data_IF_288275751082
#
_entry.id   IF_288275751082
#
_cell.length_a   1.000
_cell.length_b   1.000
_cell.length_c   1.000
_cell.angle_alpha   90.00
_cell.angle_beta   90.00
_cell.angle_gamma   90.00
#
_symmetry.space_group_name_H-M   'P 1'
#
loop_
_entity.id
_entity.type
_entity.pdbx_description
1 polymer ?
#
# COMPACT_ATOMS: atom_id res chain seq x y z
N UNK A 1 2.33 20.88 -15.16
CA UNK A 1 2.48 19.51 -13.43
C UNK A 1 3.74 19.58 -13.38
N UNK A 2 4.34 19.90 -12.28
CA UNK A 2 5.61 20.07 -11.61
C UNK A 2 5.21 18.88 -10.76
N UNK A 3 6.57 18.30 -10.28
CA UNK A 3 7.31 18.02 -8.73
C UNK A 3 7.84 17.86 -8.32
N UNK A 4 8.02 17.67 -7.18
CA UNK A 4 9.28 17.57 -6.24
C UNK A 4 9.26 16.30 -5.40
N UNK A 5 10.39 15.30 -5.11
CA UNK A 5 10.37 14.35 -4.60
C UNK A 5 11.34 13.85 -3.55
N UNK A 6 11.53 14.09 -2.43
CA UNK A 6 12.78 13.79 -1.73
C UNK A 6 12.87 13.01 -0.81
N UNK A 7 13.56 11.42 -0.75
CA UNK A 7 13.58 10.66 0.48
C UNK A 7 14.29 10.14 1.22
N UNK A 8 14.69 9.91 2.12
CA UNK A 8 15.44 9.27 3.57
C UNK A 8 15.56 8.15 3.76
N UNK A 9 15.78 7.29 3.90
CA UNK A 9 15.49 6.06 4.38
C UNK A 9 17.30 5.69 5.13
N UNK A 10 17.02 4.79 6.64
CA UNK A 10 17.67 4.43 7.39
C UNK A 10 17.85 2.93 7.82
N UNK A 11 18.53 2.09 7.63
CA UNK A 11 18.05 0.97 8.51
C UNK A 11 19.59 0.13 8.83
N UNK A 12 19.31 -0.06 10.33
CA UNK A 12 20.62 -0.91 11.39
C UNK A 12 19.91 -2.09 11.57
N UNK A 13 20.80 -3.05 11.10
CA UNK A 13 20.74 -4.61 10.91
C UNK A 13 21.44 -5.64 11.95
N UNK A 14 21.82 -6.33 12.72
CA UNK A 14 21.67 -7.33 13.46
C UNK A 14 21.75 -8.39 13.36
N UNK A 15 22.51 -9.28 12.42
CA UNK A 15 22.51 -10.96 12.53
C UNK A 15 23.17 -11.39 13.64
N UNK A 16 22.50 -12.65 14.69
CA UNK A 16 22.97 -13.17 15.23
C UNK A 16 23.01 -14.77 15.36
N UNK A 17 23.77 -15.64 15.46
CA UNK A 17 24.03 -17.31 15.60
C UNK A 17 24.46 -17.58 16.60
N UNK A 18 23.51 -18.63 17.48
CA UNK A 18 23.63 -19.26 19.18
C UNK A 18 23.27 -20.34 18.95
N UNK A 19 24.56 -21.05 19.66
CA UNK A 19 24.06 -22.52 20.38
C UNK A 19 24.54 -23.14 18.96
N UNK A 20 25.59 -22.81 18.33
CA UNK A 20 26.31 -23.79 16.92
C UNK A 20 24.83 -23.88 15.58
N UNK A 21 24.57 -22.68 15.55
CA UNK A 21 23.51 -22.72 14.34
C UNK A 21 22.11 -23.21 15.10
N UNK A 22 21.72 -23.16 16.26
CA UNK A 22 20.51 -23.89 16.75
C UNK A 22 19.71 -22.51 16.53
N UNK A 23 20.15 -21.70 16.75
CA UNK A 23 18.97 -20.20 16.42
C UNK A 23 19.74 -19.10 15.55
N UNK A 24 19.16 -18.77 15.09
CA UNK A 24 19.41 -17.42 13.89
C UNK A 24 18.54 -16.56 13.84
N UNK A 25 19.59 -15.44 14.69
CA UNK A 25 18.20 -14.23 14.84
C UNK A 25 18.82 -13.09 13.67
N UNK A 26 18.04 -12.68 13.37
CA UNK A 26 17.96 -11.14 12.93
C UNK A 26 17.06 -10.15 13.23
N UNK A 27 17.43 -8.87 14.19
CA UNK A 27 16.56 -7.74 14.27
C UNK A 27 17.53 -6.48 14.11
N UNK A 28 16.46 -5.40 13.78
CA UNK A 28 16.69 -3.90 12.99
C UNK A 28 15.81 -3.20 13.77
N UNK A 29 16.16 -1.74 13.31
CA UNK A 29 15.35 -0.40 13.34
C UNK A 29 15.20 0.34 12.43
N UNK A 30 14.60 0.44 11.47
CA UNK A 30 13.83 1.09 10.45
C UNK A 30 14.03 2.41 10.46
N UNK A 31 13.67 3.19 9.70
CA UNK A 31 13.81 5.07 9.69
C UNK A 31 13.15 5.00 8.35
N UNK A 32 12.40 6.20 8.41
CA UNK A 32 11.91 6.47 6.42
C UNK A 32 11.44 7.93 6.50
N UNK A 33 11.72 8.57 5.55
CA UNK A 33 10.83 10.29 5.52
C UNK A 33 10.56 10.35 3.97
N UNK A 34 9.87 10.96 4.13
CA UNK A 34 9.49 11.08 2.37
C UNK A 34 8.75 12.75 2.13
N UNK A 35 9.51 13.43 1.28
CA UNK A 35 8.46 15.02 1.04
C UNK A 35 8.20 14.87 -0.62
N UNK A 36 7.05 15.03 -0.46
CA UNK A 36 6.72 14.92 -2.16
C UNK A 36 5.81 15.93 -2.39
N UNK A 37 5.89 16.58 -3.35
CA UNK A 37 5.25 17.92 -3.32
C UNK A 37 4.70 17.32 -5.03
N UNK A 38 3.45 18.14 -5.51
CA UNK A 38 2.86 17.84 -6.69
C UNK A 38 1.73 19.12 -6.87
N UNK A 39 2.41 19.54 -7.84
CA UNK A 39 1.47 20.87 -9.18
C UNK A 39 0.72 20.34 -10.20
N UNK A 40 -0.39 20.07 -10.06
CA UNK A 40 -1.33 19.90 -11.33
C UNK A 40 -2.68 19.97 -11.69
N UNK A 41 -2.77 20.00 -12.75
CA UNK A 41 -3.62 20.54 -13.38
C UNK A 41 -4.24 19.80 -14.34
N UNK A 42 -5.80 19.27 -14.11
CA UNK A 42 -6.51 18.41 -14.90
C UNK A 42 -7.62 19.43 -16.10
N UNK A 43 -7.17 19.13 -17.28
CA UNK A 43 -7.54 19.99 -18.80
C UNK A 43 -8.54 19.29 -19.36
N UNK A 44 -9.48 19.76 -19.33
CA UNK A 44 -10.50 19.18 -20.46
C UNK A 44 -10.92 20.31 -21.44
N UNK A 45 -10.59 20.06 -22.94
CA UNK A 45 -11.00 20.72 -24.07
C UNK A 45 -12.15 20.31 -24.32
N UNK A 46 -13.40 20.77 -24.38
CA UNK A 46 -14.31 20.80 -25.22
C UNK A 46 -14.76 21.60 -26.71
N UNK A 47 -14.36 20.89 -27.62
CA UNK A 47 -15.10 21.08 -28.93
C UNK A 47 -16.59 20.81 -29.16
N UNK A 48 -16.68 22.08 -29.96
CA UNK A 48 -17.95 22.57 -30.39
C UNK A 48 -17.92 22.25 -32.19
N UNK A 49 -19.35 22.40 -32.34
CA UNK A 49 -19.29 22.72 -34.43
C UNK A 49 -18.88 24.22 -34.23
N UNK A 50 -18.98 24.97 -33.24
CA UNK A 50 -18.59 26.71 -33.57
C UNK A 50 -17.04 26.77 -33.08
N UNK A 51 -16.76 26.00 -32.46
CA UNK A 51 -14.97 25.96 -31.82
C UNK A 51 -14.59 24.47 -32.07
N UNK A 52 -14.12 23.82 -33.18
CA UNK A 52 -13.52 22.85 -33.55
C UNK A 52 -12.34 22.80 -33.10
N UNK A 53 -11.35 21.28 -33.00
CA UNK A 53 -10.02 21.46 -32.20
C UNK A 53 -9.23 22.68 -33.14
N UNK A 54 -8.06 22.98 -33.24
CA UNK A 54 -7.74 22.86 -31.54
C UNK A 54 -8.27 24.22 -30.86
N UNK A 55 -9.22 25.01 -31.19
CA UNK A 55 -10.17 26.04 -30.67
C UNK A 55 -10.97 25.79 -29.83
N UNK A 56 -11.31 24.94 -29.16
CA UNK A 56 -12.17 24.09 -28.40
C UNK A 56 -12.03 25.00 -27.28
N UNK A 57 -13.02 25.54 -26.02
CA UNK A 57 -13.10 25.68 -24.81
C UNK A 57 -11.99 24.53 -23.87
N UNK A 58 -11.50 25.59 -23.22
CA UNK A 58 -10.81 24.61 -21.99
C UNK A 58 -11.39 25.12 -20.48
N UNK A 59 -12.07 23.42 -20.44
CA UNK A 59 -12.30 23.56 -18.91
C UNK A 59 -11.04 23.35 -17.89
N UNK A 60 -10.96 24.20 -17.04
CA UNK A 60 -10.03 23.53 -15.60
C UNK A 60 -10.87 22.76 -14.65
N UNK A 61 -10.67 21.55 -14.97
CA UNK A 61 -11.14 20.65 -13.80
C UNK A 61 -10.96 20.66 -12.45
N UNK A 62 -9.54 20.78 -12.16
CA UNK A 62 -8.86 20.80 -10.97
C UNK A 62 -7.68 21.44 -11.58
N UNK A 63 -6.71 22.63 -10.49
CA UNK A 63 -5.56 22.92 -10.46
C UNK A 63 -4.99 23.05 -8.90
N UNK A 64 -4.22 22.50 -8.47
CA UNK A 64 -3.87 22.15 -7.01
C UNK A 64 -2.45 22.06 -7.14
N UNK A 65 -2.01 22.79 -5.74
CA UNK A 65 -1.34 21.88 -4.96
C UNK A 65 -1.06 21.07 -4.37
N UNK A 66 -0.58 20.18 -4.27
CA UNK A 66 0.24 19.12 -3.05
C UNK A 66 1.11 19.07 -2.28
N UNK A 67 0.81 18.55 -0.81
CA UNK A 67 2.04 18.31 -0.24
C UNK A 67 1.48 16.54 0.63
N UNK A 68 2.37 15.48 0.34
CA UNK A 68 2.65 14.52 1.12
C UNK A 68 3.80 14.08 2.01
N UNK A 69 3.99 14.30 3.19
CA UNK A 69 5.22 14.08 4.00
C UNK A 69 4.86 12.79 5.03
N UNK A 70 4.86 11.46 4.44
CA UNK A 70 5.17 10.46 5.46
C UNK A 70 6.31 10.21 6.13
N UNK A 71 6.28 9.34 7.62
CA UNK A 71 7.41 9.14 8.00
C UNK A 71 7.08 8.14 9.08
N UNK A 72 8.08 7.30 8.73
CA UNK A 72 7.84 5.99 9.76
C UNK A 72 8.81 5.67 10.81
N UNK A 73 9.01 4.96 11.30
CA UNK A 73 9.80 4.26 12.60
C UNK A 73 9.48 2.59 13.17
N UNK A 74 10.07 1.88 12.45
CA UNK A 74 10.16 0.05 12.78
C UNK A 74 11.04 -0.31 13.31
N UNK A 75 10.58 -1.26 14.27
CA UNK A 75 11.42 -2.01 15.16
C UNK A 75 11.37 -3.79 14.36
N UNK A 76 12.22 -4.79 14.19
CA UNK A 76 11.68 -5.95 14.08
C UNK A 76 12.67 -6.77 14.50
N UNK A 77 12.08 -8.16 15.11
CA UNK A 77 12.51 -9.41 15.13
C UNK A 77 12.14 -10.22 14.34
N UNK A 78 13.25 -11.32 14.05
CA UNK A 78 12.93 -12.80 13.64
C UNK A 78 13.99 -13.71 14.23
N UNK A 79 13.47 -14.50 14.59
CA UNK A 79 13.98 -16.31 14.96
C UNK A 79 14.35 -17.38 14.44
N UNK A 80 15.17 -18.10 13.54
CA UNK A 80 14.75 -19.25 12.91
C UNK A 80 15.38 -20.60 13.95
N UNK A 81 14.85 -21.28 14.65
CA UNK A 81 15.45 -22.17 15.23
C UNK A 81 15.05 -23.50 14.40
N UNK A 82 16.47 -23.87 14.43
CA UNK A 82 16.65 -25.56 13.68
C UNK A 82 16.22 -26.56 14.86
N UNK A 83 15.17 -27.30 15.08
CA UNK A 83 14.62 -28.03 15.94
C UNK A 83 15.53 -29.34 15.67
N UNK A 84 15.87 -29.55 15.07
CA UNK A 84 16.25 -30.83 14.63
C UNK A 84 17.10 -30.61 13.20
N UNK A 85 17.77 -31.44 12.64
CA UNK A 85 18.43 -31.75 11.09
C UNK A 85 17.16 -31.26 9.95
N UNK A 86 16.40 -31.54 10.12
CA UNK A 86 15.12 -31.62 9.51
C UNK A 86 14.24 -30.49 9.44
N UNK A 87 13.79 -29.88 10.86
CA UNK A 87 13.02 -28.80 11.23
C UNK A 87 13.52 -27.45 11.72
N UNK A 88 13.27 -26.97 11.07
CA UNK A 88 13.10 -25.35 10.69
C UNK A 88 11.92 -24.63 10.92
N UNK A 89 11.92 -23.99 12.29
CA UNK A 89 10.69 -23.17 12.73
C UNK A 89 10.82 -21.71 12.97
N UNK A 90 10.24 -20.78 12.23
CA UNK A 90 10.32 -18.69 12.07
C UNK A 90 9.85 -18.72 12.60
N UNK A 91 9.78 -17.67 13.31
CA UNK A 91 8.72 -16.50 14.22
C UNK A 91 9.38 -14.87 14.27
N UNK A 92 8.65 -14.02 13.44
CA UNK A 92 9.45 -13.16 13.12
C UNK A 92 8.07 -11.87 13.99
N UNK A 93 8.54 -10.77 14.35
CA UNK A 93 7.13 -9.34 14.30
C UNK A 93 8.07 -8.20 14.16
N UNK A 94 7.48 -7.49 13.25
CA UNK A 94 7.82 -6.24 13.30
C UNK A 94 6.56 -5.42 13.69
N UNK A 95 7.37 -3.90 14.21
CA UNK A 95 6.26 -2.92 14.30
C UNK A 95 6.52 -1.95 14.18
N UNK A 96 5.31 -1.37 13.41
CA UNK A 96 5.55 -0.03 12.39
C UNK A 96 4.65 1.21 12.99
N UNK A 97 5.39 2.58 12.96
CA UNK A 97 4.87 3.47 13.16
C UNK A 97 4.69 4.74 12.50
N UNK A 98 3.46 4.54 11.75
CA UNK A 98 3.74 5.61 10.70
C UNK A 98 2.92 7.22 11.07
N UNK A 99 3.34 7.99 10.65
CA UNK A 99 2.02 9.26 10.46
C UNK A 99 2.62 9.76 8.98
N UNK A 100 1.06 9.80 8.18
CA UNK A 100 1.11 10.86 6.84
C UNK A 100 0.65 11.90 7.25
N UNK A 101 1.30 12.91 6.34
CA UNK A 101 0.96 14.54 6.97
C UNK A 101 0.30 15.04 5.29
N UNK A 102 -0.67 15.18 5.42
CA UNK A 102 -1.49 16.11 3.75
C UNK A 102 -1.70 17.24 4.21
N UNK A 103 -1.56 17.96 2.57
CA UNK A 103 -2.17 19.70 2.72
C UNK A 103 -2.38 19.17 0.94
N UNK A 104 -3.24 20.11 0.73
CA UNK A 104 -4.11 20.55 -0.70
C UNK A 104 -4.65 21.52 -0.51
N UNK A 105 -4.24 22.53 -1.61
CA UNK A 105 -4.68 24.06 -2.34
C UNK A 105 -5.40 23.52 -3.62
N UNK A 106 -6.28 24.79 -3.61
CA UNK A 106 -7.11 24.81 -5.49
C UNK A 106 -6.14 25.95 -5.82
N UNK A 107 -5.57 26.08 -6.90
CA UNK A 107 -4.69 27.23 -7.54
C UNK A 107 -5.84 27.45 -8.82
N UNK A 108 -7.37 27.62 -8.80
CA UNK A 108 -8.09 28.45 -9.51
C UNK A 108 -8.30 29.57 -9.16
N UNK A 109 -8.07 30.95 -10.14
CA UNK A 109 -8.72 31.89 -10.11
C UNK A 109 -10.13 32.30 -9.29
N UNK A 110 -11.09 31.54 -9.96
CA UNK A 110 -12.68 31.28 -9.08
C UNK A 110 -12.78 31.21 -7.71
N UNK A 111 -11.39 30.13 -7.16
CA UNK A 111 -11.32 29.88 -5.70
C UNK A 111 -10.57 30.77 -4.96
N UNK A 112 -9.65 31.75 -5.15
CA UNK A 112 -9.09 32.85 -4.45
C UNK A 112 -9.22 34.21 -4.70
N UNK A 113 -10.60 34.18 -5.10
CA UNK A 113 -11.39 35.71 -5.20
C UNK A 113 -11.71 36.43 -4.42
N UNK A 114 -12.22 35.66 -3.46
CA UNK A 114 -12.70 35.72 -1.82
C UNK A 114 -14.73 35.29 -2.45
N UNK A 115 -14.91 34.31 -3.37
CA UNK A 115 -16.17 33.91 -3.68
C UNK A 115 -15.97 32.56 -3.79
N UNK A 116 -16.19 31.47 -2.70
CA UNK A 116 -16.45 30.04 -2.18
C UNK A 116 -17.32 29.42 -3.70
N UNK A 117 -16.89 29.44 -4.59
CA UNK A 117 -17.78 28.53 -5.72
C UNK A 117 -17.54 27.40 -4.85
N UNK A 118 -19.17 26.31 -5.35
CA UNK A 118 -19.06 24.73 -4.51
C UNK A 118 -17.92 24.34 -5.72
N UNK A 119 -17.00 23.37 -4.97
CA UNK A 119 -15.95 22.43 -5.32
C UNK A 119 -14.59 23.05 -5.01
N UNK A 120 -14.64 24.32 -4.49
CA UNK A 120 -12.97 24.75 -4.26
C UNK A 120 -12.36 24.55 -2.89
N UNK A 121 -11.76 23.97 -3.08
CA UNK A 121 -10.48 23.50 -1.74
C UNK A 121 -9.64 24.66 -1.05
N UNK A 122 -9.77 25.47 0.05
CA UNK A 122 -9.29 26.11 0.61
C UNK A 122 -8.58 25.04 1.26
N UNK A 123 -7.28 25.28 1.59
CA UNK A 123 -5.91 25.00 2.56
C UNK A 123 -6.55 24.99 4.12
N UNK A 124 -7.22 25.97 4.51
CA UNK A 124 -7.45 26.06 5.72
C UNK A 124 -8.68 25.19 6.25
N UNK A 125 -9.40 24.86 5.70
CA UNK A 125 -10.91 23.76 6.29
C UNK A 125 -11.63 23.13 5.66
N UNK A 126 -10.76 22.37 5.47
CA UNK A 126 -11.64 21.41 4.35
C UNK A 126 -12.96 20.78 5.40
N UNK A 127 -14.04 21.42 5.57
CA UNK A 127 -15.49 21.01 5.61
C UNK A 127 -15.92 20.12 4.94
N UNK A 128 -16.45 19.25 5.30
CA UNK A 128 -17.35 18.41 4.20
C UNK A 128 -18.97 19.05 4.96
N UNK A 129 -20.40 18.53 4.49
CA UNK A 129 -21.06 19.35 4.80
C UNK A 129 -22.13 18.89 5.43
N UNK A 130 -21.59 17.71 6.18
CA UNK A 130 -21.69 17.47 7.51
C UNK A 130 -21.01 18.22 8.86
N UNK A 131 -20.39 18.75 8.50
CA UNK A 131 -19.41 19.60 9.44
C UNK A 131 -18.50 18.82 9.79
N UNK A 132 -17.77 18.11 9.44
CA UNK A 132 -16.92 16.84 9.56
C UNK A 132 -15.48 17.90 9.33
N UNK A 133 -14.62 17.66 9.69
CA UNK A 133 -13.11 18.15 9.15
C UNK A 133 -12.59 17.22 8.57
N UNK A 134 -11.94 17.31 7.11
CA UNK A 134 -11.04 16.63 6.87
C UNK A 134 -9.47 16.50 7.66
N UNK A 135 -9.16 15.39 8.13
CA UNK A 135 -7.81 15.31 9.11
C UNK A 135 -6.90 15.03 7.82
N UNK A 136 -6.00 15.97 7.98
CA UNK A 136 -4.55 16.14 7.54
C UNK A 136 -3.17 15.55 8.15
N UNK A 137 -3.77 14.81 8.93
CA UNK A 137 -2.65 13.49 9.65
C UNK A 137 -3.33 12.14 9.96
N UNK A 138 -2.71 11.46 9.56
CA UNK A 138 -3.19 9.77 9.28
C UNK A 138 -1.86 9.10 10.39
N UNK A 139 -2.26 8.46 11.44
CA UNK A 139 -1.64 7.91 12.52
C UNK A 139 -1.30 5.96 12.22
N UNK A 140 -0.45 5.37 11.47
CA UNK A 140 -0.79 4.16 11.49
C UNK A 140 0.12 3.12 12.33
N UNK A 141 -0.39 2.30 13.29
CA UNK A 141 0.42 1.78 14.04
C UNK A 141 0.29 0.31 14.17
N UNK A 142 1.04 -0.28 13.81
CA UNK A 142 1.12 -1.66 12.86
C UNK A 142 2.05 -2.69 13.67
N UNK A 143 1.08 -4.23 14.07
CA UNK A 143 2.32 -5.02 14.34
C UNK A 143 2.01 -6.25 13.28
N UNK A 144 3.00 -6.80 12.29
CA UNK A 144 3.00 -7.41 11.43
C UNK A 144 3.58 -9.01 11.38
N UNK A 145 3.12 -9.80 12.85
CA UNK A 145 4.24 -10.83 12.37
C UNK A 145 3.84 -12.17 11.61
N UNK A 146 5.03 -12.81 11.30
CA UNK A 146 5.74 -13.61 10.58
C UNK A 146 5.26 -15.07 11.18
N UNK A 147 5.09 -16.42 10.74
CA UNK A 147 5.40 -17.66 11.51
C UNK A 147 5.60 -18.82 9.92
N UNK A 148 6.92 -19.41 9.86
CA UNK A 148 7.09 -20.45 9.34
C UNK A 148 7.47 -21.80 9.59
N UNK A 149 6.92 -22.85 9.37
CA UNK A 149 7.93 -24.14 9.37
C UNK A 149 8.25 -24.38 7.75
N UNK A 150 9.53 -25.35 8.06
CA UNK A 150 10.00 -26.10 7.03
C UNK A 150 10.49 -27.66 7.50
N UNK A 151 10.46 -28.54 6.81
CA UNK A 151 10.38 -29.71 7.32
C UNK A 151 11.04 -30.79 6.00
N UNK A 152 11.89 -30.77 6.36
CA UNK A 152 12.90 -31.52 5.21
C UNK A 152 12.66 -33.13 5.17
N UNK A 153 11.37 -33.60 4.49
CA UNK A 153 10.95 -34.62 4.98
C UNK A 153 12.17 -35.89 4.03
N UNK A 154 12.39 -35.47 3.35
CA UNK A 154 14.18 -36.28 2.27
C UNK A 154 15.25 -35.55 2.25
N UNK A 155 16.51 -35.79 1.61
CA UNK A 155 17.05 -35.04 1.04
C UNK A 155 16.36 -33.83 -0.65
N UNK A 156 15.72 -34.97 -0.90
CA UNK A 156 14.99 -33.94 -2.42
C UNK A 156 14.04 -33.57 -2.04
N UNK A 157 13.42 -33.45 -0.78
CA UNK A 157 11.49 -33.07 -0.34
C UNK A 157 11.47 -32.70 0.71
N UNK A 158 11.31 -30.84 0.92
CA UNK A 158 11.04 -29.82 1.38
C UNK A 158 8.99 -29.55 1.65
N UNK A 159 8.83 -29.92 2.65
CA UNK A 159 7.75 -29.33 3.32
C UNK A 159 7.43 -27.96 3.87
N UNK A 160 6.69 -26.97 3.34
CA UNK A 160 6.54 -25.90 3.81
C UNK A 160 5.20 -25.37 4.53
N UNK A 161 5.01 -24.45 5.50
CA UNK A 161 3.71 -23.63 5.87
C UNK A 161 4.18 -22.72 6.43
N UNK A 162 3.35 -20.99 6.11
CA UNK A 162 3.52 -20.00 6.67
C UNK A 162 2.31 -19.28 6.95
N UNK A 163 2.69 -18.13 7.62
CA UNK A 163 1.55 -17.37 7.81
C UNK A 163 1.96 -16.03 8.54
N UNK A 164 1.90 -15.28 7.14
CA UNK A 164 2.58 -13.62 7.52
C UNK A 164 1.39 -12.65 6.92
N UNK A 165 1.45 -11.69 8.14
CA UNK A 165 0.58 -10.50 8.10
C UNK A 165 1.35 -9.53 7.48
N UNK A 166 0.75 -8.40 6.92
CA UNK A 166 1.25 -7.66 6.10
C UNK A 166 0.04 -5.89 6.07
N UNK A 167 0.61 -5.18 5.43
CA UNK A 167 -0.44 -4.10 5.47
C UNK A 167 0.29 -3.21 3.94
N UNK A 168 -0.89 -2.12 3.83
CA UNK A 168 -0.77 -1.11 2.99
C UNK A 168 -1.29 -0.09 3.66
N UNK A 169 -0.59 1.00 3.90
CA UNK A 169 -1.21 2.62 4.46
C UNK A 169 -1.96 3.30 4.09
N UNK A 170 -2.64 3.48 4.31
CA UNK A 170 -4.25 4.33 4.31
C UNK A 170 -3.48 5.94 3.48
N UNK A 171 -4.17 6.59 3.25
CA UNK A 171 -3.69 8.18 2.69
C UNK A 171 -4.95 8.59 2.18
N UNK A 172 -4.97 9.41 1.36
CA UNK A 172 -5.91 10.84 0.29
C UNK A 172 -6.18 10.36 -0.65
N UNK A 173 -7.54 10.64 -1.41
CA UNK A 173 -7.93 11.03 -2.47
C UNK A 173 -7.46 11.88 -3.36
N UNK A 174 -6.41 12.48 -3.66
CA UNK A 174 -5.73 13.81 -4.07
C UNK A 174 -6.37 14.42 -5.17
N UNK A 175 -6.92 13.62 -6.16
CA UNK A 175 -7.74 13.84 -7.74
C UNK A 175 -9.35 14.46 -7.17
N UNK A 176 -9.95 14.23 -5.69
CA UNK A 176 -11.02 14.77 -5.01
C UNK A 176 -11.23 16.15 -5.92
N UNK A 177 -12.80 15.96 -6.54
CA UNK A 177 -12.83 17.76 -6.53
C UNK A 177 -13.95 18.57 -5.46
N UNK A 178 -14.14 17.95 -4.11
CA UNK A 178 -15.00 18.11 -3.53
C UNK A 178 -14.08 17.84 -2.01
N UNK A 179 -14.36 18.63 -1.31
CA UNK A 179 -14.33 18.31 0.22
C UNK A 179 -14.50 16.48 0.44
N UNK A 180 -15.62 16.17 0.31
CA UNK A 180 -16.22 14.96 0.36
C UNK A 180 -15.41 13.89 -0.49
N UNK A 181 -14.79 14.15 -1.68
CA UNK A 181 -13.93 13.76 -2.40
C UNK A 181 -12.00 13.63 -1.73
N UNK A 182 -12.31 13.80 -0.21
CA UNK A 182 -10.67 13.92 -0.45
C UNK A 182 -10.99 13.29 0.94
N UNK A 183 -11.90 12.92 1.72
CA UNK A 183 -11.87 12.00 2.69
C UNK A 183 -10.43 10.59 2.53
N UNK A 184 -9.75 10.87 3.81
CA UNK A 184 -9.14 9.82 3.90
C UNK A 184 -9.38 8.36 3.94
N UNK A 185 -9.13 7.25 3.25
CA UNK A 185 -8.79 6.24 3.67
C UNK A 185 -7.85 5.21 4.25
N UNK A 186 -8.73 3.81 5.22
CA UNK A 186 -7.49 3.77 6.04
C UNK A 186 -6.65 2.88 5.52
N UNK A 187 -6.01 2.56 6.37
CA UNK A 187 -4.29 1.05 6.15
C UNK A 187 -5.70 -0.48 5.80
N UNK A 188 -5.15 -1.08 4.65
CA UNK A 188 -5.57 -2.48 4.38
C UNK A 188 -4.46 -3.21 4.94
N UNK A 189 -5.10 -4.49 5.73
CA UNK A 189 -4.80 -5.41 6.42
C UNK A 189 -4.59 -6.56 5.64
N UNK A 190 -3.45 -7.43 5.48
CA UNK A 190 -3.60 -8.61 4.79
C UNK A 190 -2.87 -9.86 5.73
N UNK A 191 -3.55 -11.05 5.85
CA UNK A 191 -3.29 -12.47 6.08
C UNK A 191 -2.85 -13.24 5.37
N UNK A 192 -1.57 -13.98 4.57
CA UNK A 192 -0.96 -15.08 3.91
C UNK A 192 -0.85 -16.08 4.25
N UNK A 193 -1.43 -17.32 3.88
CA UNK A 193 -1.46 -18.74 4.53
C UNK A 193 -0.86 -19.40 3.53
N UNK A 194 -0.06 -20.33 3.72
CA UNK A 194 0.76 -21.28 2.29
C UNK A 194 1.10 -22.25 2.99
N UNK A 195 0.78 -23.61 2.19
CA UNK A 195 0.95 -24.54 2.46
C UNK A 195 1.64 -25.41 1.23
N UNK A 196 2.70 -25.87 1.69
CA UNK A 196 3.70 -27.10 -0.17
C UNK A 196 4.37 -27.47 0.37
N UNK A 197 4.60 -27.98 -0.94
CA UNK A 197 5.54 -29.44 -1.22
C UNK A 197 6.68 -28.57 -2.33
N UNK A 198 7.99 -28.37 -1.99
CA UNK A 198 9.06 -28.44 -3.05
C UNK A 198 9.93 -29.44 -3.28
N UNK A 199 10.16 -29.96 -4.64
CA UNK A 199 11.06 -31.39 -4.56
C UNK A 199 11.16 -31.28 -5.56
N UNK A 200 12.81 -31.98 -5.40
CA UNK A 200 13.69 -32.39 -6.75
C UNK A 200 14.05 -33.73 -6.80
N UNK A 201 13.28 -33.79 -7.93
CA UNK A 201 14.00 -35.34 -8.54
C UNK A 201 14.36 -35.53 -9.30
N UNK A 202 14.69 -37.27 -10.04
CA UNK A 202 15.58 -37.94 -10.97
C UNK A 202 16.81 -36.70 -11.21
N UNK A 203 17.50 -37.15 -10.07
CA UNK A 203 18.85 -36.63 -10.04
C UNK A 203 18.84 -35.17 -10.15
N UNK A 204 18.02 -34.20 -9.64
CA UNK A 204 17.72 -33.12 -9.48
C UNK A 204 17.21 -32.27 -11.64
N UNK A 205 17.08 -33.19 -12.14
CA UNK A 205 16.41 -32.79 -13.76
C UNK A 205 14.96 -32.41 -13.50
N UNK A 206 14.08 -33.14 -12.80
CA UNK A 206 12.82 -32.98 -12.32
C UNK A 206 12.48 -32.32 -11.25
N UNK A 207 12.19 -30.51 -10.87
CA UNK A 207 11.73 -29.67 -9.91
C UNK A 207 10.47 -29.81 -9.97
N UNK A 208 9.92 -29.84 -9.05
CA UNK A 208 8.00 -29.93 -8.63
C UNK A 208 7.69 -29.54 -7.75
N UNK A 209 7.45 -28.42 -7.60
CA UNK A 209 6.72 -27.42 -6.41
C UNK A 209 5.52 -27.00 -6.99
N UNK A 210 4.46 -27.39 -5.77
CA UNK A 210 3.20 -27.44 -5.23
C UNK A 210 2.74 -26.38 -4.11
N UNK A 211 2.03 -25.69 -4.33
CA UNK A 211 1.70 -24.91 -2.97
C UNK A 211 -0.03 -24.50 -3.30
N UNK A 212 -0.73 -24.82 -2.18
CA UNK A 212 -1.86 -24.00 -1.62
C UNK A 212 -1.68 -22.25 -1.12
N UNK A 213 -2.37 -21.87 -0.97
CA UNK A 213 -2.67 -20.66 -0.65
C UNK A 213 -3.94 -19.94 -0.03
N UNK A 214 -4.31 -18.99 0.58
CA UNK A 214 -5.59 -18.37 1.16
C UNK A 214 -4.74 -16.75 1.69
N UNK A 215 -5.42 -15.81 0.71
CA UNK A 215 -4.84 -14.39 1.03
C UNK A 215 -6.45 -13.88 1.42
N UNK A 216 -6.50 -13.20 2.88
CA UNK A 216 -7.12 -12.59 3.72
C UNK A 216 -7.06 -11.10 3.76
N UNK A 217 -8.00 -10.38 3.26
CA UNK A 217 -7.31 -8.65 3.21
C UNK A 217 -8.64 -8.33 3.75
N UNK A 218 -8.52 -7.03 4.78
CA UNK A 218 -9.54 -6.82 5.60
C UNK A 218 -9.03 -5.17 4.87
N UNK A 219 -10.54 -4.60 4.60
CA UNK A 219 -10.16 -3.30 3.91
C UNK A 219 -9.48 -2.84 2.94
N UNK A 220 -10.49 -3.57 2.01
CA UNK A 220 -9.38 -3.58 0.45
C UNK A 220 -9.45 -1.80 0.08
N UNK A 221 -8.70 -1.71 -0.24
CA UNK A 221 -8.21 -0.15 -0.95
C UNK A 221 -8.89 -0.09 -2.64
N UNK A 222 -10.15 0.07 -2.66
CA UNK A 222 -10.30 0.09 -4.61
C UNK A 222 -10.73 1.37 -5.15
N UNK A 223 -10.24 1.81 -6.20
CA UNK A 223 -11.02 3.10 -6.47
C UNK A 223 -12.19 2.94 -6.66
N UNK A 224 -13.11 3.51 -6.39
CA UNK A 224 -14.67 3.22 -6.66
C UNK A 224 -15.51 4.89 -7.33
N UNK A 225 -16.25 4.49 -8.74
CA UNK A 225 -16.69 5.50 -9.53
C UNK A 225 -18.16 6.02 -8.40
N UNK A 226 -18.44 7.05 -8.57
CA UNK A 226 -19.70 7.38 -8.21
C UNK A 226 -19.94 9.10 -9.15
N UNK A 227 -21.42 8.90 -8.99
CA UNK A 227 -22.43 10.08 -9.68
C UNK A 227 -22.29 11.18 -8.96
N UNK A 228 -21.84 12.29 -8.91
CA UNK A 228 -21.73 13.21 -8.53
C UNK A 228 -23.23 14.09 -8.56
N UNK A 229 -23.72 14.97 -7.83
CA UNK A 229 -24.99 15.77 -7.90
C UNK A 229 -25.30 16.52 -9.26
N UNK A 230 -24.44 17.07 -10.06
CA UNK A 230 -24.04 17.62 -11.08
C UNK A 230 -24.30 16.14 -12.92
N UNK A 231 -24.62 15.22 -12.08
CA UNK A 231 -24.35 13.72 -13.02
C UNK A 231 -23.29 13.21 -13.99
N UNK A 232 -21.70 14.21 -12.77
CA UNK A 232 -20.08 13.62 -13.39
C UNK A 232 -20.20 12.56 -13.04
N UNK A 233 -19.12 11.91 -13.27
CA UNK A 233 -18.56 10.54 -12.53
C UNK A 233 -17.62 11.27 -11.84
N UNK A 234 -17.21 10.84 -10.75
CA UNK A 234 -16.15 11.00 -9.76
C UNK A 234 -15.58 9.63 -9.07
N UNK A 235 -14.28 9.44 -9.04
CA UNK A 235 -13.69 8.35 -8.85
C UNK A 235 -13.01 8.39 -7.39
N UNK A 236 -12.70 7.79 -6.00
CA UNK A 236 -11.94 7.81 -4.95
C UNK A 236 -12.04 6.52 -4.52
N UNK A 237 -10.63 6.59 -3.77
CA UNK A 237 -10.01 5.24 -2.85
C UNK A 237 -10.83 5.24 -1.49
N UNK A 238 -11.33 4.09 -1.41
CA UNK A 238 -12.52 3.78 -0.03
C UNK A 238 -12.13 2.51 0.25
N UNK A 239 -11.99 2.19 1.53
CA UNK A 239 -11.89 1.20 1.85
C UNK A 239 -13.47 0.35 2.19
N UNK A 240 -13.87 -0.20 0.63
CA UNK A 240 -14.79 -0.91 0.25
C UNK A 240 -15.12 -2.12 0.63
N UNK A 241 -14.60 -3.27 0.75
CA UNK A 241 -15.16 -3.97 1.06
C UNK A 241 -13.68 -4.92 1.85
N UNK A 242 -13.84 -6.36 2.22
CA UNK A 242 -13.17 -7.90 2.83
C UNK A 242 -12.72 -8.83 1.60
N UNK A 243 -11.32 -8.80 1.05
CA UNK A 243 -11.19 -9.52 -0.03
C UNK A 243 -10.42 -10.74 0.49
N UNK A 244 -11.12 -11.67 -0.55
CA UNK A 244 -10.39 -13.63 -0.22
C UNK A 244 -9.93 -13.55 -1.38
N UNK A 245 -8.63 -14.22 -1.60
CA UNK A 245 -8.60 -15.13 -2.56
C UNK A 245 -7.60 -16.33 -1.79
N UNK A 246 -8.33 -17.55 -2.85
CA UNK A 246 -7.24 -19.03 -2.50
C UNK A 246 -7.31 -19.87 -3.32
N UNK A 247 -6.22 -20.66 -3.67
CA UNK A 247 -5.70 -21.36 -5.04
C UNK A 247 -4.74 -22.32 -4.56
N UNK A 248 -4.15 -22.91 -5.86
CA UNK A 248 -3.14 -23.90 -5.99
C UNK A 248 -2.45 -23.07 -7.05
N UNK A 249 -1.04 -23.29 -6.83
CA UNK A 249 -0.29 -23.12 -7.75
C UNK A 249 0.69 -24.16 -8.10
N UNK A 250 1.09 -24.86 -9.17
CA UNK A 250 2.01 -25.92 -9.51
C UNK A 250 2.61 -25.28 -10.88
N UNK A 251 4.11 -25.54 -10.17
CA UNK A 251 5.39 -25.26 -10.93
C UNK A 251 6.51 -26.62 -11.38
N UNK A 252 6.32 -26.67 -12.76
CA UNK A 252 7.29 -27.71 -13.18
C UNK A 252 8.51 -27.51 -13.90
N UNK A 253 9.18 -27.89 -13.51
CA UNK A 253 10.98 -27.40 -14.53
C UNK A 253 11.56 -28.77 -14.37
N UNK A 254 11.77 -29.02 -15.89
CA UNK A 254 12.54 -29.86 -16.29
C UNK A 254 13.40 -30.20 -17.22
N UNK A 255 15.03 -30.80 -16.57
CA UNK A 255 15.77 -30.60 -17.93
C UNK A 255 16.16 -32.16 -18.67
N UNK A 256 16.00 -32.57 -19.84
CA UNK A 256 15.83 -33.69 -20.62
C UNK A 256 16.98 -34.30 -20.87
#
# INVERSE_FOLDING_TARGET
>A
NEGEFSQFSQEIKVNASLGDGLIDLVGGAYYFEEDNYSDFADLFTVSSAASPPPQGNTLVLADRTMTNSPKAYAGYLQGDVNITDKLKVTAGIRYTDETKRFSISDNRASCNDGTIEAGCLEDINLVVPNGKVIPRRQNIKIWTPRFAINYQATDDVLLFASATRGFKSGGWNARGTSPAELLPFDAEKAWSYEVGIKSELLDRRLRVNLAAYWLDVAGLQTPSGFVRANGSIGFVTRNFADYQNKGIELEINAVP
#
